data_IF_714904518175
#
_entry.id   IF_714904518175
#
_cell.length_a   1.000
_cell.length_b   1.000
_cell.length_c   1.000
_cell.angle_alpha   90.00
_cell.angle_beta   90.00
_cell.angle_gamma   90.00
#
_symmetry.space_group_name_H-M   'P 1'
#
loop_
_entity.id
_entity.type
_entity.pdbx_description
1 polymer ?
#
# COMPACT_ATOMS: atom_id res chain seq x y z
N UNK A 1 -6.79 22.42 -22.84
CA UNK A 1 -7.65 21.28 -22.65
C UNK A 1 -9.16 21.47 -21.41
N UNK A 2 -9.92 21.07 -21.36
CA UNK A 2 -11.31 20.58 -20.27
C UNK A 2 -10.76 19.08 -19.73
N UNK A 3 -10.36 18.73 -18.71
CA UNK A 3 -10.28 17.89 -17.97
C UNK A 3 -11.17 17.33 -17.45
N UNK A 4 -12.85 17.61 -17.95
CA UNK A 4 -14.30 17.29 -17.46
C UNK A 4 -14.14 16.10 -16.81
N UNK A 5 -13.43 14.78 -16.93
CA UNK A 5 -13.94 13.49 -16.78
C UNK A 5 -12.75 13.70 -15.01
N UNK A 6 -12.40 14.35 -14.77
CA UNK A 6 -10.81 14.65 -13.35
C UNK A 6 -11.28 15.17 -12.41
N UNK A 7 -11.45 14.54 -10.82
CA UNK A 7 -12.32 15.46 -10.14
C UNK A 7 -10.20 15.62 -9.08
N UNK A 8 -10.75 16.58 -8.22
CA UNK A 8 -9.05 16.55 -7.46
C UNK A 8 -8.85 15.24 -6.51
N UNK A 9 -10.18 14.84 -6.40
CA UNK A 9 -9.73 13.62 -5.35
C UNK A 9 -9.18 12.29 -6.39
N UNK A 10 -9.99 12.70 -7.57
CA UNK A 10 -9.07 11.64 -8.21
C UNK A 10 -7.75 11.45 -8.90
N UNK A 11 -7.37 12.77 -8.78
CA UNK A 11 -5.79 13.21 -8.66
C UNK A 11 -4.98 12.96 -8.20
N UNK A 12 -5.74 13.49 -6.48
CA UNK A 12 -4.76 12.96 -5.35
C UNK A 12 -4.63 11.44 -5.29
N UNK A 13 -5.16 11.03 -5.66
CA UNK A 13 -5.52 9.31 -5.67
C UNK A 13 -4.42 8.89 -6.42
N UNK A 14 -4.55 9.38 -8.02
CA UNK A 14 -3.44 9.11 -8.72
C UNK A 14 -2.13 8.95 -8.12
N UNK A 15 -1.75 10.50 -7.53
CA UNK A 15 -0.47 10.41 -7.16
C UNK A 15 -0.11 9.86 -6.01
N UNK A 16 -1.15 9.82 -5.05
CA UNK A 16 -0.73 8.73 -3.90
C UNK A 16 -0.60 7.91 -4.31
N UNK A 17 -0.97 7.07 -5.27
CA UNK A 17 -0.82 5.83 -5.23
C UNK A 17 0.34 5.80 -6.39
N UNK A 18 1.12 6.43 -7.14
CA UNK A 18 2.21 7.03 -7.51
C UNK A 18 3.07 6.81 -6.86
N UNK A 19 3.26 7.84 -5.63
CA UNK A 19 4.29 7.78 -4.52
C UNK A 19 4.34 6.34 -3.65
N UNK A 20 3.38 5.78 -3.80
CA UNK A 20 3.76 4.29 -2.99
C UNK A 20 4.16 3.78 -4.05
N UNK A 21 4.02 3.39 -5.36
CA UNK A 21 5.21 2.95 -6.09
C UNK A 21 6.51 3.29 -6.01
N UNK A 22 6.52 4.52 -6.32
CA UNK A 22 7.88 4.80 -5.72
C UNK A 22 8.93 4.62 -4.31
N UNK A 23 7.72 4.56 -3.64
CA UNK A 23 8.29 4.63 -2.01
C UNK A 23 9.13 2.63 -1.78
N UNK A 24 7.99 2.22 -2.75
CA UNK A 24 7.96 0.75 -2.85
C UNK A 24 9.47 0.10 -3.48
N UNK A 25 9.15 0.86 -4.92
CA UNK A 25 10.55 0.89 -5.89
C UNK A 25 11.87 1.20 -4.70
N UNK A 26 11.89 1.73 -3.72
CA UNK A 26 12.92 2.38 -3.35
C UNK A 26 13.24 1.22 -2.17
N UNK A 27 12.46 -0.26 -1.82
CA UNK A 27 12.65 -1.27 -1.03
C UNK A 27 13.24 -1.96 -1.84
N UNK A 28 14.83 -2.55 -1.58
CA UNK A 28 15.69 -3.65 -1.98
C UNK A 28 15.19 -4.99 -1.26
N UNK A 29 14.69 -6.11 -2.34
CA UNK A 29 14.20 -7.33 -2.10
C UNK A 29 15.63 -8.09 -2.72
N UNK A 30 16.32 -8.61 -1.97
CA UNK A 30 17.69 -9.66 -3.23
C UNK A 30 17.12 -11.04 -3.30
N UNK A 31 16.16 -11.64 -2.24
CA UNK A 31 15.66 -13.27 -2.56
C UNK A 31 14.58 -13.46 -2.32
N UNK A 32 13.70 -14.43 -2.45
CA UNK A 32 12.62 -14.68 -1.48
C UNK A 32 12.56 -15.03 -0.55
N UNK A 33 13.56 -15.60 0.19
CA UNK A 33 14.00 -15.60 1.74
C UNK A 33 13.48 -14.11 2.55
N UNK A 34 14.87 -13.00 2.04
CA UNK A 34 14.37 -11.70 2.07
C UNK A 34 13.21 -11.44 2.06
N UNK A 35 12.78 -11.15 0.80
CA UNK A 35 10.88 -10.83 0.69
C UNK A 35 10.35 -11.46 1.72
N UNK A 36 10.04 -13.18 2.29
CA UNK A 36 9.44 -13.73 2.95
C UNK A 36 9.86 -13.24 4.76
N UNK A 37 10.72 -12.70 4.70
CA UNK A 37 11.19 -12.35 5.84
C UNK A 37 11.11 -10.99 6.61
N UNK A 38 11.00 -9.99 5.57
CA UNK A 38 10.84 -8.69 5.84
C UNK A 38 9.46 -8.36 5.71
N UNK A 39 8.55 -9.47 5.25
CA UNK A 39 6.62 -9.20 5.32
C UNK A 39 6.55 -9.89 6.49
N UNK A 40 7.30 -10.86 7.18
CA UNK A 40 6.91 -11.43 8.53
C UNK A 40 6.66 -10.53 9.41
N UNK A 41 8.30 -9.96 8.85
CA UNK A 41 8.79 -9.04 10.46
C UNK A 41 7.75 -7.85 10.44
N UNK A 42 7.41 -6.86 9.01
CA UNK A 42 6.74 -5.79 8.71
C UNK A 42 4.92 -6.39 9.40
N UNK A 43 4.30 -7.89 9.27
CA UNK A 43 3.38 -8.31 9.97
C UNK A 43 3.06 -8.15 11.07
N UNK A 44 4.20 -9.03 11.57
CA UNK A 44 4.70 -9.05 13.27
C UNK A 44 4.76 -7.94 13.66
N UNK A 45 5.16 -6.78 13.47
CA UNK A 45 5.46 -5.37 13.85
C UNK A 45 3.63 -4.81 14.25
N UNK A 46 3.16 -5.01 12.92
CA UNK A 46 1.46 -4.56 12.68
C UNK A 46 0.79 -5.25 13.75
N UNK A 47 0.95 -6.15 13.86
CA UNK A 47 0.51 -7.45 15.03
C UNK A 47 0.45 -7.38 16.51
N UNK A 48 1.98 -7.19 16.71
CA UNK A 48 2.11 -5.96 18.28
C UNK A 48 1.66 -4.52 18.29
N UNK A 49 1.06 -3.76 17.39
CA UNK A 49 1.23 -2.76 17.76
C UNK A 49 -0.33 -2.81 17.82
N UNK A 50 -1.43 -3.43 16.95
CA UNK A 50 -2.83 -3.88 17.52
C UNK A 50 -3.48 -4.39 18.71
N UNK A 51 -1.84 -5.22 19.19
CA UNK A 51 -2.17 -6.10 20.38
C UNK A 51 -2.23 -4.81 21.33
N UNK A 52 -1.09 -4.12 21.43
CA UNK A 52 -0.94 -2.88 22.35
C UNK A 52 -2.28 -2.20 22.66
N UNK A 53 -2.36 -1.79 21.45
CA UNK A 53 -3.86 -0.72 21.21
C UNK A 53 -4.78 -1.52 21.70
N UNK A 54 -5.06 -2.79 21.38
CA UNK A 54 -6.27 -3.30 22.13
C UNK A 54 -6.38 -3.18 23.61
N UNK A 55 -5.27 -3.71 24.39
CA UNK A 55 -5.01 -3.68 25.48
C UNK A 55 -5.24 -2.04 26.01
N UNK A 56 -4.67 -1.10 25.63
CA UNK A 56 -4.94 -0.10 26.17
C UNK A 56 -6.17 0.35 25.93
N UNK A 57 -6.61 0.36 25.21
CA UNK A 57 -8.49 0.56 24.80
C UNK A 57 -8.97 -0.27 25.97
N UNK A 58 -9.02 -1.79 26.03
CA UNK A 58 -9.51 -2.15 27.02
C UNK A 58 -9.41 -2.03 28.35
N UNK A 59 -8.12 -1.19 28.98
CA UNK A 59 -7.93 -0.38 29.65
C UNK A 59 -8.69 1.11 30.20
N UNK A 60 -8.69 1.69 29.05
CA UNK A 60 -9.65 2.92 28.86
C UNK A 60 -11.29 2.28 29.20
N UNK A 61 -11.41 1.34 28.49
CA UNK A 61 -13.08 1.35 29.10
C UNK A 61 -13.61 0.52 30.45
N UNK A 62 -12.45 -0.16 30.80
CA UNK A 62 -12.42 -0.19 32.39
C UNK A 62 -12.39 1.17 33.19
N UNK A 63 -11.26 1.95 32.89
CA UNK A 63 -11.62 2.65 33.25
C UNK A 63 -12.95 3.79 33.59
N UNK A 64 -13.74 4.02 31.99
CA UNK A 64 -14.52 4.61 31.90
C UNK A 64 -15.89 3.89 32.55
N UNK A 65 -15.81 2.85 32.60
CA UNK A 65 -16.82 1.89 33.22
C UNK A 65 -16.66 2.50 34.95
N UNK A 66 -15.81 2.29 35.38
CA UNK A 66 -15.29 3.43 36.90
C UNK A 66 -15.79 4.38 37.09
N UNK A 67 -15.54 4.89 36.29
CA UNK A 67 -15.91 6.64 36.01
C UNK A 67 -17.72 6.73 36.45
N UNK A 68 -18.35 5.72 35.20
CA UNK A 68 -19.84 6.25 35.13
C UNK A 68 -20.55 5.36 36.46
N UNK A 69 -19.55 4.45 37.15
CA UNK A 69 -20.21 3.96 38.64
C UNK A 69 -20.03 5.00 39.35
N UNK A 70 -19.23 6.16 39.48
CA UNK A 70 -19.04 6.80 40.36
C UNK A 70 -20.44 7.54 39.97
N UNK A 71 -21.06 8.08 39.12
CA UNK A 71 -21.80 9.17 38.47
C UNK A 71 -22.82 8.47 39.12
N UNK A 72 -23.26 7.10 39.12
CA UNK A 72 -24.51 6.75 39.46
C UNK A 72 -24.20 6.45 41.17
N UNK A 73 -23.28 6.14 41.58
CA UNK A 73 -23.09 6.53 42.93
C UNK A 73 -23.61 7.76 43.75
N UNK A 74 -22.87 8.79 42.72
CA UNK A 74 -23.34 10.06 42.79
C UNK A 74 -24.60 10.58 43.19
N UNK A 75 -25.39 10.03 41.99
CA UNK A 75 -26.45 10.53 41.85
C UNK A 75 -27.78 9.96 42.14
N UNK A 76 -27.12 8.56 43.08
CA UNK A 76 -28.09 7.65 43.89
C UNK A 76 -27.99 8.20 45.13
N UNK A 77 -26.71 8.77 46.00
CA UNK A 77 -26.71 8.78 46.62
C UNK A 77 -27.51 10.53 47.38
N UNK A 78 -27.38 11.26 46.30
CA UNK A 78 -28.19 12.63 45.62
C UNK A 78 -29.48 12.55 46.08
N UNK A 79 -30.32 11.52 45.47
CA UNK A 79 -31.65 11.35 45.66
C UNK A 79 -31.85 10.42 46.85
N UNK A 80 -30.98 10.04 47.71
CA UNK A 80 -31.10 9.33 48.88
C UNK A 80 -31.04 10.09 49.84
N UNK A 81 -29.90 11.42 49.59
CA UNK A 81 -30.08 12.71 50.53
C UNK A 81 -31.01 13.73 50.53
N UNK A 82 -31.74 13.53 49.32
CA UNK A 82 -33.17 14.61 49.04
C UNK A 82 -34.33 14.28 49.57
N UNK A 83 -34.28 12.66 49.63
CA UNK A 83 -35.42 12.08 50.59
C UNK A 83 -35.68 11.82 51.61
N UNK A 84 -34.36 11.72 52.18
CA UNK A 84 -34.03 11.75 53.75
C UNK A 84 -34.42 13.27 54.51
N UNK A 85 -34.49 13.99 53.75
CA UNK A 85 -34.40 15.42 54.30
C UNK A 85 -35.89 15.87 53.81
N UNK A 86 -36.46 15.45 52.81
CA UNK A 86 -38.01 15.37 52.61
C UNK A 86 -38.92 14.73 53.61
N UNK A 87 -38.14 13.59 54.30
CA UNK A 87 -38.81 12.82 55.07
C UNK A 87 -38.65 13.11 56.77
N UNK A 88 -37.54 13.82 56.74
CA UNK A 88 -37.21 14.58 58.50
C UNK A 88 -36.26 13.39 58.62
N UNK A 89 -35.75 12.70 57.92
CA UNK A 89 -34.32 11.70 58.65
C UNK A 89 -33.31 11.80 58.55
N UNK A 90 -32.41 11.66 59.23
CA UNK A 90 -31.00 11.98 59.04
C UNK A 90 -30.58 10.97 58.43
N UNK A 91 -29.68 11.49 57.23
CA UNK A 91 -28.72 10.66 56.33
C UNK A 91 -27.49 9.95 57.31
N UNK A 92 -27.57 8.36 57.05
CA UNK A 92 -26.31 8.09 57.22
C UNK A 92 -24.71 8.77 55.88
N UNK A 93 -24.21 9.55 56.85
CA UNK A 93 -22.91 10.27 55.93
C UNK A 93 -21.77 9.49 55.98
N UNK A 94 -21.96 8.65 56.96
CA UNK A 94 -20.23 7.55 57.25
C UNK A 94 -20.22 6.43 55.79
N UNK A 95 -21.43 5.88 56.09
CA UNK A 95 -21.65 5.13 54.52
C UNK A 95 -21.36 5.65 53.29
N UNK A 96 -21.63 6.71 53.29
CA UNK A 96 -21.53 7.72 52.07
C UNK A 96 -20.12 8.13 51.43
N UNK A 97 -19.66 8.64 52.81
CA UNK A 97 -17.70 8.61 52.89
C UNK A 97 -17.17 7.78 52.27
N UNK A 98 -17.67 6.40 53.35
CA UNK A 98 -16.98 5.33 52.66
C UNK A 98 -17.02 4.64 51.61
N UNK A 99 -18.26 4.77 50.80
CA UNK A 99 -18.42 4.18 49.28
C UNK A 99 -18.07 5.25 48.43
N UNK A 100 -17.71 6.53 48.88
CA UNK A 100 -16.99 7.81 48.12
C UNK A 100 -15.37 7.38 47.72
N UNK A 101 -14.90 7.06 49.32
CA UNK A 101 -13.42 7.17 49.42
C UNK A 101 -12.78 5.78 48.96
N UNK A 102 -13.64 4.91 48.91
CA UNK A 102 -13.20 3.35 47.87
C UNK A 102 -13.13 3.61 46.24
N UNK A 103 -14.56 4.19 45.84
CA UNK A 103 -14.75 4.76 44.29
C UNK A 103 -13.27 5.72 44.15
N UNK A 104 -12.95 7.05 45.01
CA UNK A 104 -11.64 7.79 44.80
C UNK A 104 -10.61 7.21 44.89
N UNK A 105 -10.03 6.06 45.68
CA UNK A 105 -9.26 4.95 45.65
C UNK A 105 -9.41 4.35 44.45
N UNK A 106 -9.56 4.00 43.62
CA UNK A 106 -10.29 3.37 42.66
C UNK A 106 -9.35 4.55 41.62
N UNK A 107 -10.19 5.36 41.48
CA UNK A 107 -9.87 6.31 40.41
C UNK A 107 -8.44 7.36 40.37
N UNK A 108 -8.38 7.02 41.72
CA UNK A 108 -6.70 7.88 41.78
C UNK A 108 -5.36 6.76 41.58
N UNK A 109 -5.86 5.60 40.97
CA UNK A 109 -5.14 4.60 40.58
C UNK A 109 -4.62 4.99 39.01
N UNK A 110 -5.88 5.18 38.91
CA UNK A 110 -5.99 5.82 37.44
C UNK A 110 -5.99 7.32 36.71
N UNK A 111 -5.40 8.21 37.63
CA UNK A 111 -5.80 9.51 37.45
C UNK A 111 -4.57 10.03 36.21
N UNK A 112 -3.59 9.00 36.98
CA UNK A 112 -1.77 9.62 35.47
C UNK A 112 -2.71 8.98 34.57
N UNK A 113 -3.38 7.85 34.06
CA UNK A 113 -3.82 7.31 32.81
C UNK A 113 -4.63 7.79 32.38
N UNK A 114 -5.54 8.81 33.14
CA UNK A 114 -6.71 9.72 32.48
C UNK A 114 -6.22 10.79 31.28
N UNK A 115 -5.45 11.67 31.24
CA UNK A 115 -4.40 12.01 30.44
C UNK A 115 -3.37 11.63 30.00
N UNK A 116 -3.00 10.66 29.87
CA UNK A 116 -1.72 9.81 28.86
C UNK A 116 -2.38 8.73 28.03
N UNK A 117 -3.49 8.11 28.17
CA UNK A 117 -4.24 7.07 27.88
C UNK A 117 -4.69 7.63 26.63
N UNK A 118 -5.28 8.43 26.32
CA UNK A 118 -6.00 9.08 24.64
C UNK A 118 -4.72 9.22 23.91
N UNK A 119 -4.06 10.25 24.29
CA UNK A 119 -2.81 10.55 23.77
C UNK A 119 -1.92 9.43 23.32
N UNK A 120 -1.60 8.17 24.80
CA UNK A 120 -1.13 6.89 23.66
C UNK A 120 -1.91 6.13 23.12
N UNK A 121 -3.30 6.06 23.21
CA UNK A 121 -3.92 5.34 21.94
C UNK A 121 -3.60 6.40 20.39
N UNK A 122 -3.49 7.47 20.30
CA UNK A 122 -3.48 8.24 19.10
C UNK A 122 -2.29 8.04 18.37
N UNK A 123 -0.88 8.17 19.35
CA UNK A 123 0.29 7.73 18.96
C UNK A 123 0.40 6.35 18.76
N UNK A 124 -0.48 5.48 19.42
CA UNK A 124 -0.56 3.89 18.54
C UNK A 124 -1.56 3.88 17.37
N UNK A 125 -2.44 4.86 17.26
CA UNK A 125 -2.88 4.74 16.04
C UNK A 125 -2.25 5.44 14.76
N UNK A 126 -1.42 6.41 14.87
CA UNK A 126 -0.62 7.26 14.04
C UNK A 126 0.48 5.55 13.99
N UNK A 127 1.13 4.89 14.83
CA UNK A 127 2.41 3.95 14.58
C UNK A 127 1.42 2.98 13.82
N UNK A 128 0.51 2.75 14.28
CA UNK A 128 -0.37 1.40 13.76
C UNK A 128 -0.69 1.48 11.85
N UNK A 129 -0.69 3.27 11.79
CA UNK A 129 -0.67 3.77 10.07
C UNK A 129 0.02 3.49 9.77
N UNK A 130 1.08 4.23 10.27
CA UNK A 130 2.19 3.58 9.57
C UNK A 130 2.87 2.23 9.26
N UNK A 131 3.03 1.68 10.60
CA UNK A 131 3.21 0.35 10.31
C UNK A 131 1.96 -0.54 9.09
N UNK A 132 1.37 -0.04 8.93
CA UNK A 132 0.07 -1.04 8.09
C UNK A 132 0.88 -0.43 5.93
N UNK A 133 1.10 0.99 6.37
CA UNK A 133 1.71 1.72 4.98
C UNK A 133 3.16 0.62 5.03
N UNK A 134 3.37 0.80 5.92
CA UNK A 134 5.06 -0.08 5.26
C UNK A 134 4.80 -1.60 5.04
N UNK A 135 4.08 -2.30 6.47
CA UNK A 135 3.73 -3.47 5.84
C UNK A 135 3.26 -3.69 3.99
N UNK A 136 2.36 -3.21 3.60
CA UNK A 136 1.54 -2.69 2.14
C UNK A 136 2.63 -2.32 1.40
N UNK A 137 3.71 -1.53 1.84
CA UNK A 137 4.92 -1.22 0.45
C UNK A 137 6.13 -2.32 0.64
N UNK A 138 6.30 -3.02 1.60
CA UNK A 138 6.73 -4.25 1.63
C UNK A 138 6.71 -5.31 0.90
N UNK A 139 5.16 -5.50 0.67
CA UNK A 139 4.18 -6.39 0.24
C UNK A 139 4.68 -5.98 -1.91
N UNK A 140 3.95 -4.90 -2.11
CA UNK A 140 4.53 -4.13 -3.51
C UNK A 140 5.83 -4.69 -4.08
N UNK A 141 6.97 -4.07 -2.90
CA UNK A 141 8.23 -4.24 -3.20
C UNK A 141 8.55 -5.85 -3.29
N UNK A 142 7.95 -6.90 -2.50
CA UNK A 142 8.04 -8.50 -2.69
C UNK A 142 7.58 -8.64 -4.22
N UNK A 143 6.78 -8.24 -4.50
CA UNK A 143 5.83 -8.28 -5.84
C UNK A 143 6.42 -7.84 -7.34
N UNK A 144 7.25 -6.81 -7.53
CA UNK A 144 8.11 -6.17 -8.20
C UNK A 144 9.30 -7.25 -7.82
N UNK A 145 9.47 -7.89 -6.68
CA UNK A 145 11.01 -8.92 -7.26
C UNK A 145 10.37 -10.03 -7.86
N UNK A 146 9.49 -10.51 -7.43
CA UNK A 146 8.84 -11.88 -8.11
C UNK A 146 8.35 -11.74 -9.26
N UNK A 147 7.76 -10.53 -10.19
CA UNK A 147 7.95 -10.20 -11.12
C UNK A 147 9.47 -10.10 -12.40
N UNK A 148 9.91 -9.73 -11.36
CA UNK A 148 12.10 -9.90 -12.69
C UNK A 148 12.08 -11.31 -12.09
N UNK A 149 11.90 -12.12 -10.68
CA UNK A 149 12.09 -13.35 -10.94
C UNK A 149 11.51 -14.31 -12.06
N UNK A 150 10.53 -13.93 -11.76
CA UNK A 150 10.00 -15.18 -13.13
C UNK A 150 9.44 -14.79 -14.29
N UNK A 151 10.07 -13.16 -14.40
CA UNK A 151 9.99 -12.95 -15.96
C UNK A 151 11.43 -13.38 -16.41
N UNK A 152 12.81 -13.30 -15.30
CA UNK A 152 13.59 -14.30 -15.59
C UNK A 152 14.04 -15.62 -15.90
N UNK A 153 13.49 -16.08 -14.74
CA UNK A 153 12.99 -17.48 -15.15
C UNK A 153 12.13 -17.89 -16.12
N UNK A 154 11.53 -16.92 -16.73
CA UNK A 154 10.50 -17.59 -18.17
C UNK A 154 11.56 -17.27 -19.28
N UNK A 155 12.32 -16.14 -19.42
CA UNK A 155 13.03 -15.78 -20.27
C UNK A 155 14.27 -17.39 -20.60
N UNK A 156 14.79 -17.78 -19.18
CA UNK A 156 15.79 -18.72 -19.16
C UNK A 156 15.18 -20.00 -19.56
N UNK A 157 13.87 -20.45 -19.31
CA UNK A 157 13.20 -21.33 -19.84
C UNK A 157 13.06 -21.17 -21.17
N UNK A 158 12.84 -20.29 -21.76
CA UNK A 158 11.99 -19.88 -23.28
C UNK A 158 14.00 -19.82 -24.01
N UNK A 159 14.84 -19.03 -23.81
CA UNK A 159 16.06 -19.28 -24.29
C UNK A 159 16.60 -21.03 -24.54
N UNK A 160 16.48 -21.87 -23.63
CA UNK A 160 16.54 -23.25 -23.52
C UNK A 160 15.65 -23.92 -23.87
N UNK A 161 14.37 -23.62 -24.41
CA UNK A 161 13.70 -24.35 -25.36
C UNK A 161 14.27 -23.49 -26.75
N UNK A 162 14.31 -22.37 -26.99
CA UNK A 162 14.81 -21.96 -28.28
C UNK A 162 16.19 -22.72 -28.83
N UNK A 163 16.97 -23.35 -27.79
CA UNK A 163 18.58 -24.15 -28.20
C UNK A 163 17.81 -25.35 -28.10
N UNK A 164 17.20 -25.93 -27.86
CA UNK A 164 16.47 -27.21 -28.45
C UNK A 164 15.78 -27.11 -29.79
N UNK A 165 15.36 -26.49 -29.90
CA UNK A 165 14.51 -25.89 -30.97
C UNK A 165 15.17 -26.15 -32.16
N UNK A 166 16.75 -24.90 -32.15
CA UNK A 166 17.58 -24.93 -33.26
C UNK A 166 18.25 -25.85 -33.36
N UNK A 167 18.51 -26.91 -32.12
CA UNK A 167 19.65 -27.69 -32.22
C UNK A 167 18.96 -29.12 -32.64
N UNK A 168 18.19 -30.27 -31.36
CA UNK A 168 18.25 -31.31 -31.91
C UNK A 168 16.73 -31.87 -32.71
N UNK A 169 16.31 -30.36 -32.36
CA UNK A 169 14.83 -30.20 -33.11
C UNK A 169 15.09 -30.65 -34.63
N UNK A 170 15.62 -29.16 -34.55
CA UNK A 170 15.97 -28.44 -36.13
C UNK A 170 16.59 -29.91 -36.91
N UNK A 171 17.29 -30.69 -36.73
CA UNK A 171 18.34 -31.46 -37.36
C UNK A 171 16.94 -33.36 -37.52
N UNK A 172 16.13 -32.86 -36.32
CA UNK A 172 15.50 -33.95 -36.74
C UNK A 172 14.03 -33.92 -37.83
N UNK A 173 13.63 -32.91 -37.70
CA UNK A 173 12.32 -31.96 -38.35
C UNK A 173 13.23 -32.04 -39.90
N UNK A 174 14.48 -31.41 -40.19
CA UNK A 174 15.59 -31.29 -41.24
C UNK A 174 15.56 -32.90 -41.86
N UNK A 175 15.65 -33.54 -41.13
CA UNK A 175 15.57 -34.97 -41.62
C UNK A 175 14.27 -35.94 -41.86
N UNK A 176 13.11 -35.51 -41.17
CA UNK A 176 11.88 -36.13 -41.30
C UNK A 176 11.44 -35.20 -42.60
N UNK A 177 11.37 -34.33 -43.00
CA UNK A 177 11.54 -33.20 -44.67
C UNK A 177 12.25 -33.89 -45.49
N UNK A 178 13.12 -33.93 -45.29
CA UNK A 178 14.19 -34.61 -46.27
C UNK A 178 13.55 -36.36 -46.77
N UNK A 179 13.18 -37.13 -46.17
CA UNK A 179 12.71 -38.24 -45.55
C UNK A 179 11.63 -38.26 -46.56
N UNK A 180 10.75 -37.11 -46.45
CA UNK A 180 9.24 -37.00 -47.20
C UNK A 180 9.53 -36.44 -48.42
N UNK A 181 10.37 -35.91 -48.43
CA UNK A 181 10.77 -35.81 -49.45
C UNK A 181 11.46 -36.44 -51.02
N UNK A 182 12.07 -37.79 -50.51
CA UNK A 182 12.69 -38.63 -50.64
C UNK A 182 11.01 -40.21 -50.84
N UNK A 183 10.77 -39.55 -50.09
CA UNK A 183 9.35 -40.55 -50.24
C UNK A 183 8.54 -40.18 -51.47
N UNK A 184 8.15 -39.12 -51.51
CA UNK A 184 7.52 -38.27 -52.78
C UNK A 184 8.04 -38.56 -53.67
N UNK A 185 10.02 -38.55 -54.00
CA UNK A 185 10.38 -38.79 -55.31
C UNK A 185 10.28 -40.38 -56.04
N UNK A 186 9.70 -40.98 -55.00
CA UNK A 186 9.71 -42.54 -55.03
C UNK A 186 8.62 -43.04 -54.91
N UNK A 187 7.43 -42.26 -54.69
CA UNK A 187 5.85 -42.79 -54.82
C UNK A 187 5.39 -42.44 -56.08
N UNK A 188 5.04 -43.75 -56.77
CA UNK A 188 4.12 -43.81 -58.14
C UNK A 188 3.45 -42.95 -58.70
N UNK A 189 3.17 -41.68 -57.74
CA UNK A 189 2.35 -41.14 -58.15
C UNK A 189 2.19 -39.67 -57.80
N UNK A 190 2.96 -38.41 -58.59
CA UNK A 190 2.35 -37.22 -58.53
C UNK A 190 2.75 -36.49 -60.12
N UNK A 191 2.31 -36.98 -61.17
CA UNK A 191 2.06 -35.49 -61.38
C UNK A 191 1.48 -34.47 -61.10
N UNK A 192 1.89 -33.65 -61.56
CA UNK A 192 1.71 -32.19 -60.82
C UNK A 192 1.76 -31.79 -59.10
N UNK A 193 2.17 -30.46 -59.31
CA UNK A 193 2.17 -29.39 -57.75
C UNK A 193 3.53 -29.39 -57.31
N UNK A 194 4.32 -28.43 -58.07
CA UNK A 194 5.53 -28.12 -57.30
C UNK A 194 4.56 -26.81 -56.30
N UNK A 195 4.76 -26.82 -54.89
CA UNK A 195 4.31 -26.54 -53.80
C UNK A 195 5.77 -25.79 -53.14
N UNK A 196 5.53 -24.21 -53.30
CA UNK A 196 6.83 -23.20 -52.87
C UNK A 196 7.39 -23.90 -51.80
N UNK A 197 8.40 -23.81 -51.82
CA UNK A 197 9.42 -23.56 -50.11
C UNK A 197 8.82 -23.00 -49.31
N UNK A 198 9.05 -23.11 -47.79
CA UNK A 198 8.74 -22.24 -46.48
C UNK A 198 9.78 -21.93 -46.38
N UNK A 199 8.99 -20.19 -46.82
CA UNK A 199 10.93 -19.74 -46.83
C UNK A 199 10.32 -18.15 -46.76
N UNK A 200 9.47 -17.67 -46.16
CA UNK A 200 9.41 -15.90 -45.21
C UNK A 200 8.74 -16.01 -43.73
N UNK A 201 9.61 -15.42 -43.19
CA UNK A 201 9.27 -15.27 -41.76
C UNK A 201 8.92 -13.61 -41.89
N UNK A 202 8.40 -13.33 -42.46
CA UNK A 202 8.25 -11.50 -41.60
C UNK A 202 7.21 -11.51 -40.55
N UNK A 203 7.34 -11.63 -39.49
CA UNK A 203 6.80 -11.05 -38.76
C UNK A 203 7.40 -10.72 -37.14
N UNK A 204 7.64 -8.80 -36.68
CA UNK A 204 7.78 -8.77 -35.43
C UNK A 204 6.87 -9.61 -35.03
N UNK A 205 7.31 -10.03 -33.57
CA UNK A 205 6.65 -11.00 -32.60
C UNK A 205 7.05 -10.53 -31.41
N UNK A 206 6.32 -9.90 -30.29
CA UNK A 206 6.56 -9.88 -29.00
C UNK A 206 6.56 -11.02 -28.32
N UNK A 207 7.15 -10.74 -27.47
CA UNK A 207 7.69 -12.27 -26.61
C UNK A 207 6.17 -13.21 -26.31
N UNK A 208 5.37 -13.09 -25.95
CA UNK A 208 3.79 -14.02 -25.91
C UNK A 208 3.63 -14.22 -27.15
N UNK A 209 3.12 -13.49 -28.03
CA UNK A 209 3.55 -14.30 -29.45
C UNK A 209 4.46 -15.10 -30.17
N UNK A 210 5.56 -15.41 -29.67
CA UNK A 210 6.77 -16.34 -29.73
C UNK A 210 6.45 -17.08 -29.30
N UNK A 211 6.07 -17.65 -28.06
CA UNK A 211 5.82 -18.78 -27.17
C UNK A 211 4.32 -19.57 -27.59
N UNK A 212 3.16 -18.34 -27.92
CA UNK A 212 2.38 -19.21 -28.68
C UNK A 212 2.47 -19.85 -29.62
N UNK A 213 3.02 -19.13 -30.40
CA UNK A 213 3.71 -19.85 -31.90
C UNK A 213 4.36 -21.02 -31.65
N UNK A 214 5.27 -21.07 -30.89
CA UNK A 214 5.86 -22.30 -30.40
C UNK A 214 5.06 -23.63 -29.97
N UNK A 215 4.22 -23.28 -28.94
CA UNK A 215 3.75 -24.01 -28.39
C UNK A 215 2.75 -24.94 -29.41
N UNK A 216 2.05 -23.65 -30.66
CA UNK A 216 0.98 -24.39 -31.88
C UNK A 216 2.11 -24.95 -32.77
N UNK A 217 3.24 -24.56 -32.79
CA UNK A 217 3.98 -25.70 -33.75
C UNK A 217 4.58 -27.18 -33.02
N UNK A 218 4.57 -26.81 -31.13
CA UNK A 218 4.94 -28.01 -31.16
C UNK A 218 3.49 -29.17 -30.87
N UNK A 219 2.12 -28.72 -30.85
CA UNK A 219 1.10 -29.14 -30.78
C UNK A 219 0.69 -29.83 -32.92
N UNK A 220 1.23 -28.92 -33.46
CA UNK A 220 1.18 -29.80 -34.60
C UNK A 220 2.22 -30.49 -34.93
N UNK A 221 3.17 -30.41 -34.84
CA UNK A 221 4.22 -31.15 -35.27
C UNK A 221 4.45 -32.45 -34.50
N UNK A 222 3.83 -32.42 -32.69
CA UNK A 222 3.88 -33.81 -31.96
C UNK A 222 2.89 -34.49 -31.67
N UNK A 223 1.72 -33.95 -32.18
CA UNK A 223 0.23 -34.17 -32.24
C UNK A 223 -0.34 -34.25 -31.01
N UNK A 224 0.39 -33.98 -29.52
CA UNK A 224 0.39 -33.94 -28.59
C UNK A 224 0.65 -32.42 -28.35
N UNK A 225 -1.21 -32.07 -27.10
CA UNK A 225 -1.06 -31.13 -26.42
C UNK A 225 -0.15 -30.87 -24.69
N UNK A 226 0.12 -29.83 -24.77
CA UNK A 226 0.24 -29.17 -23.62
C UNK A 226 -0.85 -30.29 -22.46
N UNK A 227 -0.34 -30.67 -21.62
CA UNK A 227 -1.37 -30.96 -20.44
C UNK A 227 -1.60 -30.26 -19.50
N UNK A 228 -2.52 -29.40 -19.74
CA UNK A 228 -3.30 -28.47 -18.90
C UNK A 228 -3.03 -28.57 -17.62
N UNK A 229 -3.78 -29.55 -16.99
CA UNK A 229 -3.45 -30.05 -15.81
C UNK A 229 -2.19 -30.22 -15.27
N UNK A 230 -1.16 -30.58 -15.83
CA UNK A 230 0.55 -30.72 -15.35
C UNK A 230 1.22 -29.26 -15.68
N UNK A 231 0.65 -28.26 -16.61
CA UNK A 231 1.04 -27.03 -16.68
C UNK A 231 0.56 -26.19 -15.16
N UNK A 232 -0.36 -26.44 -14.92
CA UNK A 232 -1.64 -25.80 -13.75
C UNK A 232 -0.74 -26.49 -12.24
N UNK A 233 -0.62 -27.49 -12.36
CA UNK A 233 0.04 -28.07 -11.20
C UNK A 233 1.04 -27.47 -10.80
N UNK A 234 2.53 -27.44 -12.12
CA UNK A 234 3.73 -26.90 -11.81
C UNK A 234 3.43 -25.23 -11.34
N UNK A 235 2.74 -24.59 -11.93
CA UNK A 235 2.13 -22.94 -11.43
C UNK A 235 1.38 -23.23 -10.44
N UNK A 236 0.59 -24.05 -9.79
CA UNK A 236 0.11 -23.90 -8.26
C UNK A 236 0.75 -24.68 -7.31
N UNK A 237 2.06 -25.27 -7.29
CA UNK A 237 3.28 -25.80 -6.77
C UNK A 237 3.57 -24.40 -6.08
N UNK A 238 4.57 -23.62 -7.03
CA UNK A 238 5.00 -22.15 -7.26
C UNK A 238 4.44 -21.35 -6.20
N UNK A 239 2.76 -21.07 -7.38
CA UNK A 239 1.92 -20.20 -5.62
C UNK A 239 1.51 -19.82 -4.19
N UNK A 240 1.14 -21.65 -4.23
CA UNK A 240 1.48 -22.36 -3.04
C UNK A 240 2.65 -22.33 -2.18
N UNK A 241 3.80 -22.87 -2.39
CA UNK A 241 4.39 -22.31 -1.97
C UNK A 241 4.91 -20.88 -1.40
N UNK A 242 4.91 -19.91 -2.39
CA UNK A 242 5.29 -18.20 -1.94
C UNK A 242 3.78 -17.87 -1.28
N UNK A 243 2.92 -18.44 -0.92
CA UNK A 243 1.77 -18.11 -0.44
C UNK A 243 1.91 -18.94 1.44
N UNK A 244 2.94 -19.92 1.51
CA UNK A 244 3.35 -20.27 2.58
C UNK A 244 4.67 -19.65 3.36
N UNK A 245 5.28 -18.55 2.36
CA UNK A 245 6.05 -17.89 2.36
C UNK A 245 5.56 -16.64 2.75
N UNK A 246 4.06 -16.21 2.71
CA UNK A 246 3.02 -15.15 3.08
C UNK A 246 3.32 -14.26 1.85
N UNK A 247 3.57 -14.43 0.94
CA UNK A 247 3.51 -13.92 -0.55
C UNK A 247 2.25 -14.23 -1.73
N UNK A 248 1.63 -13.24 -1.19
CA UNK A 248 0.21 -13.82 -2.01
C UNK A 248 0.27 -13.59 -3.73
N UNK A 249 -0.35 -13.78 -4.60
CA UNK A 249 -0.32 -13.70 -5.77
C UNK A 249 -0.98 -11.85 -5.75
N UNK A 250 -0.17 -11.49 -6.72
CA UNK A 250 -0.85 -10.03 -7.58
C UNK A 250 -1.82 -9.49 -7.94
N UNK A 251 -2.11 -10.41 -9.18
CA UNK A 251 -3.29 -11.10 -9.74
C UNK A 251 -4.07 -12.31 -9.61
N UNK A 252 -4.71 -12.57 -10.55
CA UNK A 252 -5.73 -13.93 -10.68
C UNK A 252 -6.84 -14.87 -9.70
N UNK A 253 -7.07 -15.79 -9.56
CA UNK A 253 -7.69 -16.09 -8.28
C UNK A 253 -7.44 -16.34 -7.08
N UNK A 254 -8.27 -15.39 -5.83
CA UNK A 254 -7.85 -15.35 -4.86
C UNK A 254 -7.45 -14.06 -4.16
N UNK A 255 -7.27 -13.60 -5.33
CA UNK A 255 -6.46 -11.84 -5.27
C UNK A 255 -7.42 -10.59 -4.89
N UNK A 256 -7.36 -10.01 -3.87
CA UNK A 256 -7.60 -9.06 -3.81
C UNK A 256 -8.36 -7.90 -4.76
N UNK A 257 -9.36 -7.38 -5.23
CA UNK A 257 -9.40 -6.41 -6.06
C UNK A 257 -8.64 -4.95 -5.73
N UNK A 258 -7.93 -4.98 -6.19
CA UNK A 258 -6.73 -3.57 -6.28
C UNK A 258 -7.20 -2.57 -7.40
N UNK A 259 -6.55 -1.29 -7.28
CA UNK A 259 -6.54 0.02 -8.14
C UNK A 259 -5.34 -0.59 -8.96
N UNK A 260 -5.51 -0.29 -10.16
CA UNK A 260 -4.25 -0.59 -11.19
C UNK A 260 -3.56 0.45 -11.24
N UNK A 261 -2.01 -0.05 -11.86
CA UNK A 261 -0.98 1.05 -11.09
C UNK A 261 -1.23 2.47 -12.32
N UNK A 262 -1.43 3.46 -11.43
CA UNK A 262 -1.24 4.46 -12.59
C UNK A 262 -0.31 5.11 -13.79
N UNK A 263 -1.00 4.46 -15.01
CA UNK A 263 0.35 5.14 -16.24
C UNK A 263 0.85 6.38 -16.26
N UNK A 264 2.07 6.82 -17.04
CA UNK A 264 2.74 8.09 -16.99
C UNK A 264 1.78 9.51 -17.17
N UNK A 265 0.82 8.95 -18.19
CA UNK A 265 -0.48 10.29 -18.56
C UNK A 265 -1.08 10.65 -17.25
N UNK A 266 -1.66 9.07 -17.00
CA UNK A 266 -2.73 9.59 -15.78
C UNK A 266 -1.73 10.61 -14.67
N UNK A 267 -0.79 10.09 -14.78
CA UNK A 267 0.35 10.58 -13.34
C UNK A 267 0.64 12.18 -14.06
N UNK A 268 0.55 12.74 -15.37
CA UNK A 268 1.02 14.00 -15.51
C UNK A 268 -0.71 14.80 -15.72
N UNK A 269 -1.58 14.20 -16.27
CA UNK A 269 -3.08 14.63 -15.63
C UNK A 269 -3.41 15.08 -14.56
N UNK A 270 -3.32 14.18 -13.50
CA UNK A 270 -3.14 14.48 -11.84
C UNK A 270 -2.15 15.53 -11.44
N UNK A 271 -1.13 15.89 -11.80
CA UNK A 271 -0.66 17.01 -11.46
C UNK A 271 -0.86 18.45 -11.91
N UNK A 272 -1.62 17.93 -13.26
CA UNK A 272 -2.13 19.64 -13.66
C UNK A 272 -3.35 19.95 -13.30
N UNK A 273 -4.01 18.97 -12.63
CA UNK A 273 -5.06 19.25 -12.21
C UNK A 273 -5.22 19.86 -11.10
N UNK A 274 -4.40 19.34 -9.84
CA UNK A 274 -3.95 19.89 -8.48
C UNK A 274 -3.53 21.00 -8.66
N UNK A 275 -2.39 21.80 -9.43
CA UNK A 275 -1.69 22.68 -10.09
C UNK A 275 -2.74 23.85 -10.27
N UNK A 276 -3.45 23.37 -11.16
CA UNK A 276 -4.72 24.41 -11.53
C UNK A 276 -5.90 24.62 -10.38
N UNK A 277 -6.28 23.59 -10.05
CA UNK A 277 -6.81 23.87 -8.71
C UNK A 277 -6.35 24.48 -7.38
N UNK A 278 -4.91 24.86 -7.28
CA UNK A 278 -4.15 25.22 -6.58
C UNK A 278 -4.08 26.83 -6.94
N UNK A 279 -3.82 26.96 -8.47
CA UNK A 279 -4.03 28.21 -8.55
C UNK A 279 -5.36 29.01 -8.67
N UNK A 280 -6.50 28.40 -8.66
CA UNK A 280 -7.98 28.90 -8.94
C UNK A 280 -8.29 29.67 -7.28
N UNK A 281 -7.52 28.47 -6.45
CA UNK A 281 -7.45 28.37 -4.87
C UNK A 281 -7.36 29.58 -4.31
N UNK A 282 -5.61 29.97 -4.95
CA UNK A 282 -5.13 30.99 -4.29
C UNK A 282 -5.47 32.31 -5.21
N UNK A 283 -6.24 32.45 -6.80
CA UNK A 283 -6.57 33.39 -7.16
C UNK A 283 -7.86 34.13 -6.14
N UNK A 284 -8.81 33.12 -5.67
CA UNK A 284 -9.81 33.68 -4.63
C UNK A 284 -9.26 33.88 -3.43
N UNK A 285 -8.56 34.01 -2.73
CA UNK A 285 -7.59 34.12 -1.79
C UNK A 285 -7.17 35.62 -1.38
N UNK A 286 -6.77 35.74 -2.82
CA UNK A 286 -6.35 37.71 -2.98
C UNK A 286 -7.15 38.53 -3.37
N UNK A 287 -7.72 39.25 -2.17
CA UNK A 287 -8.23 40.62 -1.96
C UNK A 287 -8.52 40.83 -0.58
N UNK A 288 -7.67 40.88 0.64
CA UNK A 288 -7.19 41.83 1.61
C UNK A 288 -6.28 42.67 1.67
N UNK A 289 -6.16 43.79 1.30
CA UNK A 289 -5.60 45.17 1.73
C UNK A 289 -4.30 44.78 1.98
N UNK A 290 -2.85 44.90 0.52
CA UNK A 290 -1.94 45.61 0.36
C UNK A 290 -1.34 46.89 1.36
N UNK A 291 -2.84 47.22 1.78
CA UNK A 291 -1.84 48.64 2.57
C UNK A 291 -1.97 48.46 4.00
N UNK A 292 -1.78 47.72 4.22
CA UNK A 292 -1.72 46.97 6.11
C UNK A 292 0.10 46.76 5.90
N UNK A 293 0.98 46.01 5.42
CA UNK A 293 1.71 46.34 5.49
C UNK A 293 3.00 47.07 4.74
N UNK A 294 2.80 48.21 4.45
CA UNK A 294 3.55 49.45 4.39
C UNK A 294 3.45 50.28 5.57
N UNK A 295 2.01 50.15 6.30
CA UNK A 295 1.97 51.06 7.53
C UNK A 295 2.70 50.27 8.62
N UNK A 296 2.94 48.72 8.66
CA UNK A 296 3.73 47.73 9.33
C UNK A 296 5.27 48.01 9.34
N UNK A 297 5.65 48.23 8.42
CA UNK A 297 6.88 48.32 8.20
C UNK A 297 7.24 49.82 8.41
N UNK A 298 6.53 50.86 8.39
CA UNK A 298 7.03 52.25 8.39
C UNK A 298 6.85 52.22 10.52
N UNK A 299 6.25 51.37 10.94
CA UNK A 299 6.18 50.89 12.63
C UNK A 299 7.18 50.59 12.86
N UNK A 300 7.52 49.58 12.58
CA UNK A 300 9.00 48.84 12.49
C UNK A 300 9.96 49.74 12.24
N UNK A 301 10.25 50.44 11.50
CA UNK A 301 11.86 51.19 11.17
C UNK A 301 11.82 52.04 11.83
N UNK A 302 10.12 53.18 12.52
CA UNK A 302 10.46 53.73 13.68
C UNK A 302 10.81 53.17 14.96
N UNK A 303 10.49 51.82 15.26
CA UNK A 303 10.63 51.41 16.39
C UNK A 303 12.01 51.17 16.85
N UNK A 304 12.90 50.79 15.49
CA UNK A 304 14.34 50.57 15.51
C UNK A 304 15.37 51.53 15.44
N UNK A 305 14.51 52.59 15.35
CA UNK A 305 15.31 53.99 14.60
C UNK A 305 15.58 54.47 16.54
N UNK A 306 14.28 54.34 17.54
CA UNK A 306 14.04 55.01 18.24
C UNK A 306 15.11 53.90 19.47
N UNK A 307 14.87 52.56 19.15
CA UNK A 307 15.91 51.88 20.11
C UNK A 307 17.60 51.92 19.75
N UNK A 308 17.88 52.45 18.41
CA UNK A 308 19.22 53.08 17.98
C UNK A 308 19.29 54.03 18.90
N UNK A 309 18.78 54.85 19.04
CA UNK A 309 18.31 56.69 19.88
C UNK A 309 19.21 56.19 20.79
N UNK A 310 18.32 55.53 21.87
CA UNK A 310 18.37 55.12 23.48
C UNK A 310 20.28 54.29 23.47
N UNK A 311 20.08 53.44 22.33
CA UNK A 311 21.57 52.94 22.82
C UNK A 311 22.58 53.80 22.52
N UNK A 312 22.68 54.84 21.66
CA UNK A 312 23.56 56.13 21.19
C UNK A 312 23.64 56.90 22.56
N UNK A 313 22.68 57.10 23.31
CA UNK A 313 22.38 58.14 24.46
C UNK A 313 22.98 57.55 25.66
N UNK A 314 22.53 56.10 26.14
CA UNK A 314 22.78 54.85 27.26
C UNK A 314 24.83 54.85 27.03
N UNK A 315 25.24 54.91 26.08
CA UNK A 315 26.68 54.86 25.63
C UNK A 315 27.52 55.91 26.00
N UNK A 316 27.22 56.92 26.01
CA UNK A 316 27.95 58.16 26.23
C UNK A 316 28.09 58.54 28.03
N UNK A 317 27.63 57.86 28.85
CA UNK A 317 27.88 58.16 30.40
C UNK A 317 28.59 57.15 31.01
N UNK A 318 29.58 56.72 30.29
CA UNK A 318 30.82 56.02 31.03
C UNK A 318 32.11 56.18 30.88
#
# INVERSE_FOLDING_TARGET
MSFRNWTIERAQRVLRRAGELERAGNITIESIDHAANALHAARGHVARLADARERLQARAGDFQAADERLDQLMTAKRDELVASAREGREPDYREIDAQLADVRAVLANYRDEQVNVPAALDELDRQLTEARDTERLTLEAAHDFMDRHYGQAFADARDELMKFVEGPLRMKLERVWAMYQVQRAYSERSAGGRVASPGTPERTVTTEGELDALLAAFEALGGVALRDAEVSKIAAEHVDEMQRCGIGTRFGYGAPSREEAPNPIQIHIAKQVIAQHETEANQGAVQVDDATDDTRAKRLDALHEQRMNEVVMGEGAL
#
